data_IF_654719157887
#
_entry.id   IF_654719157887
#
_cell.length_a   1.000
_cell.length_b   1.000
_cell.length_c   1.000
_cell.angle_alpha   90.00
_cell.angle_beta   90.00
_cell.angle_gamma   90.00
#
_symmetry.space_group_name_H-M   'P 1'
#
loop_
_entity.id
_entity.type
_entity.pdbx_description
1 polymer ?
#
# COMPACT_ATOMS: atom_id res chain seq x y z
N UNK A 1 -0.23 -16.26 6.18
CA UNK A 1 -0.01 -15.38 5.80
C UNK A 1 1.66 -14.46 6.52
N UNK A 2 1.71 -14.08 6.33
CA UNK A 2 3.46 -13.45 7.13
C UNK A 2 2.99 -12.14 6.86
N UNK A 3 2.09 -11.53 8.05
CA UNK A 3 2.14 -9.76 8.02
C UNK A 3 3.23 -8.78 7.29
N UNK A 4 2.60 -8.08 6.55
CA UNK A 4 3.38 -6.95 5.65
C UNK A 4 4.54 -6.39 6.69
N UNK A 5 4.11 -6.13 7.93
CA UNK A 5 5.38 -5.61 8.88
C UNK A 5 6.23 -6.21 9.29
N UNK A 6 5.87 -7.61 9.30
CA UNK A 6 6.87 -8.56 9.83
C UNK A 6 7.82 -8.96 8.50
N UNK A 7 7.15 -8.61 7.50
CA UNK A 7 8.84 -8.67 5.68
C UNK A 7 9.96 -7.57 6.22
N UNK A 8 10.49 -8.33 6.81
CA UNK A 8 12.34 -7.65 7.09
C UNK A 8 12.83 -7.95 5.58
N UNK A 9 12.79 -7.05 4.57
CA UNK A 9 13.50 -7.11 3.77
C UNK A 9 15.58 -7.38 3.55
N UNK A 10 15.70 -7.27 4.94
CA UNK A 10 17.15 -7.22 4.77
C UNK A 10 17.50 -8.11 5.89
N UNK A 11 16.54 -9.07 6.59
CA UNK A 11 16.88 -9.74 7.49
C UNK A 11 16.02 -10.89 7.36
N UNK A 12 15.60 -11.42 5.82
CA UNK A 12 15.06 -12.59 5.40
C UNK A 12 15.78 -13.93 6.06
N UNK A 13 15.46 -14.09 7.16
CA UNK A 13 15.32 -15.50 8.47
C UNK A 13 13.77 -16.36 8.05
N UNK A 14 13.77 -17.31 7.19
CA UNK A 14 12.87 -17.95 7.07
C UNK A 14 12.34 -18.41 8.54
N UNK A 15 11.02 -18.38 8.76
CA UNK A 15 10.29 -19.04 10.19
C UNK A 15 10.98 -20.59 10.28
N UNK A 16 11.71 -21.10 11.55
CA UNK A 16 12.23 -21.94 11.45
C UNK A 16 11.40 -23.22 11.55
N UNK A 17 10.05 -23.15 11.71
CA UNK A 17 9.38 -24.26 11.51
C UNK A 17 8.82 -25.24 10.16
N UNK A 18 9.32 -25.34 8.76
CA UNK A 18 9.18 -26.10 8.32
C UNK A 18 11.03 -26.50 8.00
N UNK A 19 10.41 -27.73 8.12
CA UNK A 19 11.67 -29.26 7.85
C UNK A 19 12.35 -28.71 6.65
N UNK A 20 13.54 -28.03 7.03
CA UNK A 20 14.04 -27.66 5.91
C UNK A 20 15.32 -29.00 5.04
N UNK A 21 14.59 -29.22 3.64
CA UNK A 21 15.10 -30.43 2.97
C UNK A 21 16.20 -30.04 2.10
N UNK A 22 17.62 -29.62 2.11
CA UNK A 22 18.46 -28.88 1.41
C UNK A 22 18.63 -30.11 0.33
N UNK A 23 18.10 -31.19 0.31
CA UNK A 23 18.58 -32.08 -0.58
C UNK A 23 17.55 -32.05 -1.67
N UNK A 24 16.33 -31.63 -1.40
CA UNK A 24 15.46 -31.17 -2.67
C UNK A 24 15.73 -29.35 -3.18
N UNK A 25 16.33 -28.67 -2.55
CA UNK A 25 17.15 -28.19 -2.96
C UNK A 25 18.54 -28.07 -3.84
N UNK A 26 19.12 -28.88 -3.90
CA UNK A 26 20.10 -29.45 -4.47
C UNK A 26 19.20 -30.13 -5.85
N UNK A 27 18.23 -30.24 -5.80
CA UNK A 27 17.75 -31.39 -7.44
C UNK A 27 18.40 -30.15 -8.41
N UNK A 28 18.69 -30.64 -9.08
CA UNK A 28 18.76 -29.63 -10.21
C UNK A 28 17.11 -29.13 -11.04
N UNK A 29 16.60 -30.20 -11.27
CA UNK A 29 14.68 -30.08 -11.99
C UNK A 29 14.17 -28.46 -10.49
N UNK A 30 14.45 -28.57 -9.16
CA UNK A 30 14.35 -27.59 -8.90
C UNK A 30 14.90 -25.97 -8.77
N UNK A 31 15.93 -26.29 -8.93
CA UNK A 31 17.75 -25.07 -9.77
C UNK A 31 16.19 -24.28 -10.55
N UNK A 32 16.36 -25.19 -11.50
CA UNK A 32 15.57 -24.76 -12.75
C UNK A 32 14.28 -24.01 -12.24
N UNK A 33 13.44 -24.78 -11.72
CA UNK A 33 11.84 -24.09 -11.19
C UNK A 33 12.29 -23.04 -10.67
N UNK A 34 13.37 -23.05 -9.55
CA UNK A 34 13.49 -21.54 -9.12
C UNK A 34 14.14 -20.38 -9.82
N UNK A 35 15.17 -20.43 -10.67
CA UNK A 35 15.29 -19.86 -12.01
C UNK A 35 13.86 -19.35 -12.52
N UNK A 36 13.09 -19.95 -13.10
CA UNK A 36 11.96 -19.74 -13.95
C UNK A 36 10.75 -19.38 -13.32
N UNK A 37 10.66 -19.72 -11.68
CA UNK A 37 9.44 -19.15 -10.66
C UNK A 37 9.78 -18.27 -9.99
N UNK A 38 10.62 -17.70 -10.01
CA UNK A 38 11.24 -16.76 -9.07
C UNK A 38 11.67 -15.46 -9.64
N UNK A 39 13.34 -15.85 -10.21
CA UNK A 39 13.83 -15.04 -11.08
C UNK A 39 13.37 -14.69 -12.27
N UNK A 40 12.57 -15.56 -13.26
CA UNK A 40 12.42 -15.06 -14.71
C UNK A 40 10.51 -15.08 -14.91
N UNK A 41 9.93 -15.01 -13.23
CA UNK A 41 9.07 -14.83 -13.53
C UNK A 41 8.40 -13.34 -14.24
N UNK A 42 7.31 -13.72 -14.88
CA UNK A 42 6.77 -12.35 -15.78
C UNK A 42 6.85 -11.30 -14.78
N UNK A 43 6.21 -11.18 -13.39
CA UNK A 43 6.35 -10.19 -12.55
C UNK A 43 7.81 -10.16 -11.80
N UNK A 44 8.46 -10.44 -11.72
CA UNK A 44 9.77 -10.03 -11.19
C UNK A 44 10.67 -9.54 -12.91
N UNK A 45 10.25 -9.79 -13.58
CA UNK A 45 11.08 -9.40 -14.90
C UNK A 45 10.22 -7.81 -14.91
N UNK A 46 8.70 -7.77 -14.97
CA UNK A 46 8.08 -6.61 -14.80
C UNK A 46 8.67 -5.38 -13.97
N UNK A 47 8.60 -5.97 -12.87
CA UNK A 47 9.31 -5.28 -11.55
C UNK A 47 10.49 -5.71 -11.19
N UNK A 48 11.48 -5.67 -11.78
CA UNK A 48 12.61 -6.07 -11.27
C UNK A 48 13.45 -6.00 -10.36
N UNK A 49 13.70 -6.76 -8.93
CA UNK A 49 14.26 -6.26 -8.07
C UNK A 49 15.98 -6.04 -8.29
N UNK A 50 16.62 -5.10 -7.75
CA UNK A 50 17.94 -4.78 -7.66
C UNK A 50 18.74 -5.99 -8.45
N UNK A 51 19.34 -5.94 -8.82
CA UNK A 51 20.89 -7.19 -9.02
C UNK A 51 21.26 -7.42 -8.11
N UNK A 52 21.94 -6.81 -7.04
CA UNK A 52 22.21 -6.78 -5.56
C UNK A 52 21.94 -7.58 -5.05
N UNK A 53 20.50 -7.12 -5.06
CA UNK A 53 19.59 -7.99 -4.18
C UNK A 53 19.42 -9.67 -4.75
N UNK A 54 19.33 -9.81 -5.91
CA UNK A 54 19.31 -10.89 -6.57
C UNK A 54 19.97 -12.04 -6.22
N UNK A 55 21.50 -11.26 -6.73
CA UNK A 55 22.82 -11.88 -6.32
C UNK A 55 22.81 -12.42 -4.73
N UNK A 56 22.34 -11.26 -3.62
CA UNK A 56 22.33 -11.81 -2.49
C UNK A 56 21.27 -13.12 -2.04
N UNK A 57 20.32 -12.60 -2.88
CA UNK A 57 19.01 -13.99 -3.05
C UNK A 57 20.00 -15.18 -3.27
N UNK A 58 20.71 -15.53 -4.19
CA UNK A 58 21.15 -16.63 -5.02
C UNK A 58 22.54 -17.08 -4.22
N UNK A 59 23.11 -15.76 -3.89
CA UNK A 59 24.67 -16.72 -3.04
C UNK A 59 23.92 -17.61 -1.83
N UNK A 60 22.75 -16.90 -0.89
CA UNK A 60 22.31 -17.54 -0.39
C UNK A 60 21.65 -18.61 -0.66
N UNK A 61 21.24 -19.04 -1.12
CA UNK A 61 20.09 -20.58 -2.63
C UNK A 61 21.53 -21.41 -2.33
N UNK A 62 22.73 -20.54 -3.28
CA UNK A 62 24.38 -21.48 -3.61
C UNK A 62 24.71 -22.09 -2.30
N UNK A 63 24.92 -21.19 -1.10
CA UNK A 63 25.17 -22.09 0.18
C UNK A 63 24.50 -22.97 0.84
N UNK A 64 23.27 -23.04 0.87
CA UNK A 64 22.36 -24.40 1.32
C UNK A 64 22.76 -25.23 0.04
N UNK A 65 22.87 -25.15 -0.98
CA UNK A 65 23.24 -26.29 -1.91
C UNK A 65 24.29 -26.79 -1.63
N UNK A 66 25.79 -26.04 -1.53
CA UNK A 66 27.04 -26.25 -1.33
C UNK A 66 27.16 -27.33 -0.32
N UNK A 67 25.79 -26.83 1.37
CA UNK A 67 25.82 -27.65 2.31
C UNK A 67 25.23 -29.36 2.19
N UNK A 68 24.85 -29.68 0.90
CA UNK A 68 24.44 -30.81 0.70
C UNK A 68 25.52 -31.67 0.24
N UNK A 69 25.77 -32.89 0.83
CA UNK A 69 27.11 -33.86 0.29
C UNK A 69 26.72 -34.81 -1.26
N UNK A 70 27.72 -34.42 -2.12
CA UNK A 70 27.64 -34.66 -3.45
C UNK A 70 26.65 -33.71 -4.41
N UNK A 71 26.40 -32.52 -3.64
CA UNK A 71 25.55 -31.58 -4.44
C UNK A 71 26.01 -31.54 -6.10
N UNK A 72 25.13 -31.11 -7.07
CA UNK A 72 25.27 -30.61 -8.06
C UNK A 72 24.64 -29.54 -8.12
N UNK A 73 25.59 -28.21 -8.73
CA UNK A 73 24.59 -26.56 -9.21
C UNK A 73 24.56 -27.20 -11.19
N UNK A 74 23.13 -26.16 -10.90
CA UNK A 74 22.94 -26.32 -12.24
C UNK A 74 23.85 -25.03 -12.79
N UNK A 75 24.36 -25.55 -14.40
CA UNK A 75 25.42 -24.05 -14.76
C UNK A 75 24.68 -23.42 -15.61
N UNK A 76 23.21 -23.00 -15.60
CA UNK A 76 22.37 -21.84 -16.08
C UNK A 76 22.49 -21.06 -14.59
N UNK A 77 21.91 -21.40 -13.69
CA UNK A 77 22.10 -20.80 -11.95
C UNK A 77 23.87 -20.03 -11.75
N UNK A 78 24.46 -20.80 -11.77
CA UNK A 78 25.99 -20.11 -11.52
C UNK A 78 26.28 -19.39 -12.51
N UNK A 79 26.08 -19.57 -14.01
CA UNK A 79 26.61 -18.53 -14.93
C UNK A 79 25.98 -16.69 -14.81
N UNK A 80 24.14 -17.10 -14.77
CA UNK A 80 23.78 -16.01 -14.13
C UNK A 80 23.87 -15.50 -12.73
N UNK A 81 24.64 -16.26 -12.29
CA UNK A 81 24.46 -15.30 -10.46
C UNK A 81 26.30 -15.06 -10.96
N UNK A 82 26.76 -15.44 -11.62
CA UNK A 82 28.41 -15.11 -11.88
C UNK A 82 28.49 -13.65 -12.67
N UNK A 83 27.43 -13.70 -13.78
CA UNK A 83 26.88 -12.29 -14.48
C UNK A 83 26.69 -10.84 -13.64
N UNK A 84 25.55 -11.61 -12.60
CA UNK A 84 24.98 -10.50 -11.68
C UNK A 84 26.30 -9.96 -10.84
N UNK A 85 26.79 -11.02 -10.08
CA UNK A 85 27.79 -10.46 -8.98
C UNK A 85 28.99 -9.97 -9.62
N UNK A 86 29.41 -9.51 -11.16
CA UNK A 86 30.66 -8.59 -11.51
C UNK A 86 29.77 -7.59 -11.99
N UNK A 87 28.63 -7.55 -12.00
CA UNK A 87 27.55 -6.29 -12.19
C UNK A 87 27.40 -5.45 -10.92
N UNK A 88 27.32 -6.19 -10.32
CA UNK A 88 26.68 -5.23 -8.76
C UNK A 88 27.79 -4.84 -7.46
N UNK A 89 28.62 -5.03 -7.90
CA UNK A 89 30.32 -3.73 -7.14
C UNK A 89 29.79 -2.46 -7.89
N UNK A 90 29.85 -2.39 -9.40
CA UNK A 90 29.64 -1.31 -9.98
C UNK A 90 28.38 -0.15 -9.91
N UNK A 91 27.41 -0.83 -9.07
CA UNK A 91 26.38 -0.23 -8.76
C UNK A 91 26.83 0.53 -7.56
N UNK A 92 26.81 2.22 -7.60
CA UNK A 92 27.24 3.35 -6.32
C UNK A 92 25.61 3.02 -5.68
N UNK A 93 25.61 3.74 -4.78
CA UNK A 93 24.66 3.73 -3.67
C UNK A 93 23.10 3.99 -4.16
N UNK A 94 21.96 3.58 -3.13
CA UNK A 94 21.06 3.51 -3.98
C UNK A 94 20.13 4.53 -4.54
N UNK A 95 20.47 5.22 -5.36
CA UNK A 95 20.14 6.32 -6.15
C UNK A 95 18.85 5.97 -6.85
N UNK A 96 17.70 6.38 -6.66
CA UNK A 96 16.51 6.11 -7.62
C UNK A 96 15.43 5.67 -7.02
N UNK A 97 14.32 4.95 -8.18
CA UNK A 97 13.14 4.59 -7.70
C UNK A 97 13.16 2.91 -7.60
N UNK A 98 12.44 1.96 -6.77
CA UNK A 98 12.35 0.64 -6.59
C UNK A 98 11.10 0.54 -6.44
N UNK A 99 10.48 -0.93 -7.19
CA UNK A 99 9.31 -1.25 -6.67
C UNK A 99 9.32 -2.51 -5.87
N UNK A 100 8.22 -2.27 -5.02
CA UNK A 100 8.27 -3.37 -3.78
C UNK A 100 6.23 -4.26 -3.96
N UNK A 101 6.63 -5.07 -3.68
CA UNK A 101 5.58 -5.82 -4.29
C UNK A 101 5.02 -6.91 -3.14
N UNK A 102 3.86 -5.99 -2.32
CA UNK A 102 2.58 -6.82 -1.26
C UNK A 102 2.16 -7.68 -2.12
N UNK A 103 1.74 -9.18 -1.32
CA UNK A 103 0.40 -9.71 -1.21
C UNK A 103 -0.54 -9.38 -0.71
N UNK A 104 -1.98 -8.98 -0.13
CA UNK A 104 -3.19 -9.31 0.10
C UNK A 104 -4.20 -10.51 0.96
N UNK A 105 -3.63 -11.51 0.37
CA UNK A 105 -3.67 -12.76 -0.08
C UNK A 105 -3.30 -14.13 0.62
N UNK A 106 -3.58 -15.01 1.25
CA UNK A 106 -2.66 -16.30 1.46
C UNK A 106 -2.32 -17.09 -0.29
N UNK A 107 -3.28 -17.25 -1.18
CA UNK A 107 -2.92 -17.78 -1.91
C UNK A 107 -2.52 -16.96 -3.52
N UNK A 108 -2.05 -15.34 -3.02
CA UNK A 108 -1.11 -14.77 -3.55
C UNK A 108 -1.73 -14.41 -4.61
N UNK A 109 -3.26 -14.27 -4.80
CA UNK A 109 -3.44 -14.22 -5.92
C UNK A 109 -4.14 -12.26 -6.65
N UNK A 110 -3.92 -11.31 -5.47
CA UNK A 110 -4.26 -10.07 -5.02
C UNK A 110 -2.95 -9.57 -4.66
N UNK A 111 -1.70 -8.78 -5.94
CA UNK A 111 -0.96 -8.20 -5.45
C UNK A 111 -0.83 -6.38 -5.79
N UNK A 112 -0.53 -5.99 -4.56
CA UNK A 112 -0.15 -4.48 -5.00
C UNK A 112 1.45 -4.18 -4.83
N UNK A 113 1.65 -3.39 -6.31
CA UNK A 113 2.77 -3.05 -6.77
C UNK A 113 3.36 -1.87 -6.41
N UNK A 114 3.73 -1.01 -5.34
CA UNK A 114 4.17 0.08 -4.99
C UNK A 114 5.70 0.57 -5.68
N UNK A 115 5.83 1.83 -6.25
CA UNK A 115 7.09 2.52 -6.63
C UNK A 115 7.14 3.34 -5.49
N UNK A 116 8.53 2.94 -5.05
CA UNK A 116 9.34 3.68 -3.59
C UNK A 116 10.37 4.40 -3.71
N UNK A 117 10.76 5.00 -3.22
CA UNK A 117 12.44 5.51 -3.62
C UNK A 117 12.90 5.26 -2.40
N UNK A 118 14.06 4.78 -2.67
CA UNK A 118 15.18 3.76 -2.08
C UNK A 118 15.55 4.66 -0.63
N UNK A 119 15.91 6.24 -0.53
CA UNK A 119 16.36 6.56 0.45
C UNK A 119 15.21 7.59 1.58
N UNK A 120 15.23 7.27 2.64
CA UNK A 120 14.61 7.50 3.75
C UNK A 120 14.26 9.23 3.55
N UNK A 121 15.58 10.18 3.17
CA UNK A 121 15.82 10.96 3.07
C UNK A 121 16.15 11.57 1.77
N UNK A 122 15.41 12.21 1.03
CA UNK A 122 15.93 12.82 -0.61
C UNK A 122 15.46 13.92 -0.35
N UNK A 123 16.33 14.67 -1.09
CA UNK A 123 16.53 16.46 -1.37
C UNK A 123 15.96 17.18 0.14
N UNK A 124 16.06 17.01 0.93
CA UNK A 124 15.83 17.37 2.10
C UNK A 124 14.57 17.19 2.65
N UNK A 125 13.84 16.38 2.41
CA UNK A 125 12.04 16.01 2.57
C UNK A 125 12.16 14.07 2.76
N UNK A 126 11.55 13.80 3.81
CA UNK A 126 11.14 12.51 3.70
C UNK A 126 11.05 11.95 2.53
N UNK A 127 11.67 11.00 1.89
CA UNK A 127 11.25 10.37 0.27
C UNK A 127 10.24 9.58 0.47
N UNK A 128 9.68 9.16 -0.68
CA UNK A 128 8.47 8.31 -1.36
C UNK A 128 8.36 6.96 -0.23
N UNK A 129 8.76 7.03 0.51
CA UNK A 129 9.55 5.28 1.43
C UNK A 129 7.87 4.93 1.99
N UNK A 130 7.43 3.59 1.59
CA UNK A 130 6.17 2.93 2.75
C UNK A 130 6.86 3.03 4.64
N UNK A 131 6.03 3.78 4.96
CA UNK A 131 6.53 3.71 6.49
C UNK A 131 5.74 2.11 7.42
N UNK A 132 6.48 1.98 8.25
CA UNK A 132 5.89 0.56 9.07
C UNK A 132 4.81 0.42 9.47
N UNK A 133 3.86 2.02 9.92
CA UNK A 133 2.93 2.32 9.88
C UNK A 133 1.63 1.85 9.41
N UNK A 134 2.41 2.25 8.01
CA UNK A 134 1.37 1.99 7.03
C UNK A 134 1.01 1.01 6.57
N UNK A 135 2.55 -0.15 6.52
CA UNK A 135 2.50 -1.29 6.39
C UNK A 135 1.37 -2.21 7.62
N UNK A 136 1.39 -1.91 8.96
CA UNK A 136 0.14 -2.31 10.13
C UNK A 136 -1.16 -2.16 9.44
N UNK A 137 -1.06 -0.71 9.35
CA UNK A 137 -2.64 -0.14 9.04
C UNK A 137 -3.17 -0.76 7.49
N UNK A 138 -2.35 -1.53 7.16
CA UNK A 138 -3.00 -1.84 5.70
C UNK A 138 -3.53 -3.37 6.00
N UNK A 139 -2.49 -4.00 6.79
CA UNK A 139 -2.52 -5.82 7.50
C UNK A 139 -3.46 -5.41 8.20
N UNK A 140 -4.06 -4.38 9.55
CA UNK A 140 -5.76 -4.37 9.83
C UNK A 140 -6.38 -4.49 8.50
N UNK A 141 -6.41 -3.50 7.70
CA UNK A 141 -7.53 -3.12 7.04
C UNK A 141 -7.85 -4.43 6.48
N UNK A 142 -6.99 -5.37 6.02
CA UNK A 142 -6.69 -6.89 5.00
C UNK A 142 -7.34 -7.72 6.36
N UNK A 143 -7.06 -7.59 7.27
CA UNK A 143 -8.19 -8.88 8.53
C UNK A 143 -9.43 -8.29 8.88
N UNK A 144 -9.49 -6.75 8.64
CA UNK A 144 -10.73 -6.01 8.86
C UNK A 144 -11.01 -5.63 7.68
N UNK A 145 -11.66 -6.43 6.81
CA UNK A 145 -12.35 -5.14 5.75
C UNK A 145 -14.02 -4.82 5.57
N UNK A 146 -14.41 -5.12 6.67
CA UNK A 146 -15.76 -3.90 6.81
C UNK A 146 -14.97 -3.04 7.49
N UNK A 147 -13.79 -2.56 8.43
CA UNK A 147 -13.26 -1.67 8.95
C UNK A 147 -13.40 -0.37 8.17
N UNK A 148 -14.69 0.31 8.68
CA UNK A 148 -14.50 1.80 8.52
C UNK A 148 -13.76 2.47 9.14
N UNK A 149 -12.30 3.39 8.81
CA UNK A 149 -11.76 4.24 9.88
C UNK A 149 -12.67 5.57 9.22
N UNK A 150 -13.39 6.13 10.66
CA UNK A 150 -13.75 7.32 10.80
C UNK A 150 -13.95 7.79 11.98
N UNK A 151 -12.90 9.16 11.97
CA UNK A 151 -12.82 9.46 13.25
C UNK A 151 -13.79 10.86 13.85
N UNK A 152 -14.77 10.67 14.14
CA UNK A 152 -15.83 11.34 14.67
C UNK A 152 -15.01 12.96 15.24
N UNK A 153 -13.83 13.36 15.61
CA UNK A 153 -13.30 14.30 16.50
C UNK A 153 -13.42 15.46 15.37
N UNK A 154 -13.28 14.47 14.09
CA UNK A 154 -13.24 15.90 12.48
C UNK A 154 -14.38 16.41 12.63
N UNK A 155 -15.20 15.86 12.81
CA UNK A 155 -16.65 16.33 12.97
C UNK A 155 -17.13 17.73 13.30
N UNK A 156 -16.80 17.44 14.92
CA UNK A 156 -16.66 19.04 15.57
C UNK A 156 -15.57 19.67 14.95
N UNK A 157 -14.65 19.58 15.10
CA UNK A 157 -13.56 20.43 14.39
C UNK A 157 -13.94 21.22 13.42
N UNK A 158 -14.48 20.47 12.37
CA UNK A 158 -15.03 20.84 10.96
C UNK A 158 -16.23 21.98 11.05
N UNK A 159 -16.93 21.69 12.26
CA UNK A 159 -18.06 22.33 12.21
C UNK A 159 -17.54 24.07 12.31
N UNK A 160 -16.56 23.40 13.67
CA UNK A 160 -15.81 24.48 14.15
C UNK A 160 -15.32 25.63 13.28
N UNK A 161 -14.55 24.97 12.15
CA UNK A 161 -13.79 25.91 11.53
C UNK A 161 -14.81 26.58 10.03
N UNK A 162 -15.98 25.88 9.98
CA UNK A 162 -17.04 26.26 9.01
C UNK A 162 -17.46 27.70 10.06
N UNK A 163 -17.73 27.60 10.73
CA UNK A 163 -18.77 28.53 12.28
C UNK A 163 -17.66 29.70 12.18
N UNK A 164 -16.01 29.72 12.08
CA UNK A 164 -14.86 30.78 12.18
C UNK A 164 -15.11 31.66 10.59
N UNK A 165 -15.09 30.49 9.49
CA UNK A 165 -15.32 30.94 8.44
C UNK A 165 -16.69 31.88 8.01
N UNK A 166 -17.41 31.58 8.25
CA UNK A 166 -18.71 32.22 8.18
C UNK A 166 -18.93 33.38 8.74
N UNK A 167 -18.68 33.34 10.08
CA UNK A 167 -18.86 34.36 11.56
C UNK A 167 -17.78 35.59 10.39
N UNK A 168 -16.51 35.04 10.56
CA UNK A 168 -15.72 36.21 9.96
C UNK A 168 -15.61 36.66 8.84
N UNK A 169 -16.64 35.93 8.05
CA UNK A 169 -16.63 36.87 6.06
C UNK A 169 -18.25 36.86 5.96
N UNK A 170 -19.00 36.55 6.58
CA UNK A 170 -20.40 36.83 6.21
C UNK A 170 -20.75 35.98 4.65
N UNK A 171 -19.63 35.08 4.75
CA UNK A 171 -19.84 34.25 3.61
C UNK A 171 -20.93 33.16 3.35
N UNK A 172 -21.55 33.04 2.45
CA UNK A 172 -22.43 31.62 2.21
C UNK A 172 -21.64 30.22 2.05
N UNK A 173 -21.42 29.12 2.90
CA UNK A 173 -20.83 28.29 2.50
C UNK A 173 -21.62 26.87 1.70
N UNK A 174 -21.45 26.21 0.91
CA UNK A 174 -22.25 25.46 -0.07
C UNK A 174 -21.11 23.83 -0.09
N UNK A 175 -21.61 22.60 0.82
CA UNK A 175 -21.10 21.71 0.64
C UNK A 175 -21.83 20.64 -0.14
N UNK A 176 -21.17 20.17 -1.24
CA UNK A 176 -21.84 19.16 -1.71
C UNK A 176 -20.90 17.87 -1.65
N UNK A 177 -21.43 17.08 -1.15
CA UNK A 177 -21.43 15.82 -0.48
C UNK A 177 -21.94 14.38 -0.99
N UNK A 178 -21.20 13.20 -1.22
CA UNK A 178 -21.69 12.37 -1.35
C UNK A 178 -21.58 11.44 -0.11
N UNK A 179 -22.98 10.99 0.44
CA UNK A 179 -23.55 10.23 1.68
C UNK A 179 -23.05 8.53 2.03
N UNK A 180 -21.95 8.36 1.90
CA UNK A 180 -21.17 7.26 1.71
C UNK A 180 -22.01 5.97 3.57
N UNK A 181 -22.18 6.89 4.80
CA UNK A 181 -22.33 6.40 5.96
C UNK A 181 -23.75 7.74 6.45
N UNK A 182 -24.70 7.34 6.36
CA UNK A 182 -25.79 7.83 6.80
C UNK A 182 -25.64 9.08 8.10
N UNK A 183 -25.39 8.23 9.00
CA UNK A 183 -25.20 8.54 10.91
C UNK A 183 -24.07 9.70 10.84
N UNK A 184 -22.85 9.16 10.05
CA UNK A 184 -21.24 10.02 9.96
C UNK A 184 -21.67 11.65 9.36
N UNK A 185 -22.66 11.72 8.15
CA UNK A 185 -23.69 12.61 7.99
C UNK A 185 -24.36 13.36 8.98
N UNK A 186 -25.31 12.74 9.17
CA UNK A 186 -26.43 13.39 10.57
C UNK A 186 -25.48 13.95 12.21
N UNK A 187 -24.37 13.21 12.08
CA UNK A 187 -23.86 13.78 13.33
C UNK A 187 -22.63 14.89 12.31
N UNK A 188 -22.34 14.83 11.85
CA UNK A 188 -22.26 16.67 10.79
C UNK A 188 -23.08 17.48 11.45
N UNK A 189 -24.25 17.11 10.73
CA UNK A 189 -25.35 18.18 11.01
C UNK A 189 -25.82 18.76 12.10
N UNK A 190 -25.92 17.51 12.68
CA UNK A 190 -26.00 17.89 14.54
C UNK A 190 -24.89 18.47 14.68
N UNK A 191 -23.82 18.34 14.39
CA UNK A 191 -22.44 19.35 14.75
C UNK A 191 -22.80 21.16 14.70
N UNK A 192 -23.38 21.17 13.52
CA UNK A 192 -23.64 22.34 13.37
C UNK A 192 -24.62 22.58 13.64
N UNK A 193 -26.04 22.50 14.05
CA UNK A 193 -26.85 22.77 15.13
C UNK A 193 -25.85 23.46 16.07
N UNK A 194 -26.00 22.69 17.22
CA UNK A 194 -24.82 22.81 18.31
C UNK A 194 -23.92 24.08 18.19
N UNK A 195 -23.52 24.14 16.98
CA UNK A 195 -22.60 26.00 16.73
C UNK A 195 -23.83 27.32 17.35
N UNK A 196 -25.20 27.09 17.02
CA UNK A 196 -25.88 27.84 17.73
C UNK A 196 -26.07 29.84 16.58
N UNK A 197 -25.31 29.59 16.08
CA UNK A 197 -24.67 30.21 14.84
C UNK A 197 -25.27 30.57 13.57
N UNK A 198 -25.06 28.91 13.43
CA UNK A 198 -25.07 28.38 11.66
C UNK A 198 -26.42 28.00 11.41
N UNK A 199 -26.72 28.51 10.43
CA UNK A 199 -28.49 27.50 9.72
C UNK A 199 -27.96 27.06 8.90
N UNK A 200 -28.50 25.71 9.10
CA UNK A 200 -28.15 24.83 7.93
C UNK A 200 -29.49 24.46 6.77
N UNK A 201 -29.15 24.21 5.65
CA UNK A 201 -30.31 24.16 4.53
C UNK A 201 -29.80 22.81 3.88
N UNK A 202 -30.60 21.66 3.95
CA UNK A 202 -30.25 20.33 2.89
C UNK A 202 -31.13 19.97 1.92
N UNK A 203 -30.31 19.76 0.69
CA UNK A 203 -31.16 19.45 -0.74
C UNK A 203 -30.96 18.54 -1.36
N UNK A 204 -31.48 17.45 -1.49
CA UNK A 204 -31.27 16.09 -2.74
C UNK A 204 -30.89 16.18 -3.84
N UNK A 205 -29.60 16.33 -4.27
CA UNK A 205 -29.62 16.53 -5.60
C UNK A 205 -30.06 15.11 -6.77
N UNK A 206 -29.99 14.23 -6.17
CA UNK A 206 -31.16 13.20 -7.04
C UNK A 206 -32.09 13.24 -7.37
N UNK A 207 -32.94 14.16 -7.13
CA UNK A 207 -34.44 15.01 -7.35
C UNK A 207 -34.32 15.89 -8.36
N UNK A 208 -33.27 16.25 -8.85
CA UNK A 208 -33.17 17.64 -9.07
C UNK A 208 -32.31 16.82 -10.90
N UNK A 209 -33.35 17.74 -11.51
CA UNK A 209 -32.75 17.35 -13.27
C UNK A 209 -31.58 17.62 -13.54
N UNK A 210 -30.21 17.59 -12.48
CA UNK A 210 -29.02 18.62 -12.53
C UNK A 210 -27.93 17.26 -12.87
N UNK A 211 -28.22 16.72 -14.47
CA UNK A 211 -27.57 15.37 -14.28
C UNK A 211 -26.30 15.52 -14.76
N UNK A 212 -25.28 17.31 -14.58
CA UNK A 212 -23.97 17.27 -15.06
C UNK A 212 -23.57 17.52 -13.67
N UNK A 213 -23.82 17.59 -12.43
CA UNK A 213 -23.34 17.00 -11.18
C UNK A 213 -23.78 15.84 -10.46
N UNK A 214 -24.75 15.29 -11.09
CA UNK A 214 -24.54 13.88 -10.65
C UNK A 214 -23.33 12.83 -10.87
N UNK A 215 -23.02 12.18 -9.83
CA UNK A 215 -21.91 10.88 -10.02
C UNK A 215 -22.50 10.29 -11.13
N UNK A 216 -21.62 9.98 -11.40
CA UNK A 216 -21.44 8.61 -12.81
C UNK A 216 -21.86 7.34 -12.11
N UNK A 217 -22.16 7.25 -10.67
CA UNK A 217 -22.84 6.12 -10.54
C UNK A 217 -24.83 6.33 -9.92
N UNK A 218 -25.35 6.12 -10.69
CA UNK A 218 -26.75 6.38 -10.14
C UNK A 218 -27.56 6.25 -9.10
N UNK A 219 -26.58 5.29 -8.23
CA UNK A 219 -26.99 4.71 -6.68
C UNK A 219 -25.88 5.23 -5.75
N UNK A 220 -25.59 6.42 -6.27
CA UNK A 220 -25.05 7.50 -5.44
C UNK A 220 -25.81 8.61 -4.74
N UNK A 221 -25.64 9.16 -2.91
CA UNK A 221 -26.51 9.57 -2.18
C UNK A 221 -25.77 10.85 -2.77
N UNK A 222 -26.36 11.79 -3.29
CA UNK A 222 -25.66 12.81 -3.49
C UNK A 222 -26.61 14.46 -2.44
N UNK A 223 -26.18 15.25 -1.33
CA UNK A 223 -26.42 16.26 -0.71
C UNK A 223 -25.68 17.35 -1.09
N UNK A 224 -26.61 18.45 -1.19
CA UNK A 224 -26.07 19.82 -0.85
C UNK A 224 -26.33 19.94 0.35
N UNK A 225 -25.57 20.52 1.51
CA UNK A 225 -25.76 21.12 2.14
C UNK A 225 -25.03 22.97 2.43
N UNK A 226 -26.29 23.60 2.20
CA UNK A 226 -26.41 25.11 2.03
C UNK A 226 -26.40 25.61 3.64
N UNK A 227 -25.04 26.25 3.80
CA UNK A 227 -24.57 26.57 5.59
C UNK A 227 -24.67 28.51 6.12
N UNK A 228 -25.48 28.78 6.33
CA UNK A 228 -25.35 30.62 6.29
C UNK A 228 -25.05 31.04 7.79
N UNK A 229 -24.67 32.25 8.73
CA UNK A 229 -24.44 33.08 9.07
C UNK A 229 -26.29 32.91 9.71
N UNK A 230 -26.60 33.07 10.95
CA UNK A 230 -27.61 33.01 11.82
C UNK A 230 -28.43 34.52 11.96
#
# INVERSE_FOLDING_TARGET
MIPMYLFIWSSWEPNNTAEENPSLLACTRIQGEVMKTIIFHEHTVQYSPSNRYVASFLKKYIEKIERVPEYQLDDELIEFYVGLAATTNLAFAPTGLCYKTYTLDKEQYTRVVLQEEQTMLSQGATGLVTWEAGLRLADFFIEHPGTKIYDPTIVSTLADAIKAMVVSSQQVVYITTVVRNPETFEQFLEAIDQTETLVKSVMSLNDTRMNLLCHPNPISDIRLVLITHK
#
